data_IF_966415667381
#
_entry.id   IF_966415667381
#
_cell.length_a   1.000
_cell.length_b   1.000
_cell.length_c   1.000
_cell.angle_alpha   90.00
_cell.angle_beta   90.00
_cell.angle_gamma   90.00
#
_symmetry.space_group_name_H-M   'P 1'
#
loop_
_entity.id
_entity.type
_entity.pdbx_description
1 polymer ?
#
# COMPACT_ATOMS: atom_id res chain seq x y z
N UNK A 1 31.59 60.77 -38.75
CA UNK A 1 30.07 60.21 -39.93
C UNK A 1 29.37 60.11 -38.90
N UNK A 2 28.19 60.98 -38.30
CA UNK A 2 26.98 61.61 -39.17
C UNK A 2 25.86 61.09 -38.57
N UNK A 3 25.61 62.17 -37.56
CA UNK A 3 24.20 62.66 -37.50
C UNK A 3 22.99 62.48 -37.49
N UNK A 4 22.00 62.31 -36.64
CA UNK A 4 19.91 62.10 -36.70
C UNK A 4 19.83 62.29 -35.11
N UNK A 5 19.48 63.46 -34.80
CA UNK A 5 18.65 63.66 -34.36
C UNK A 5 17.40 63.62 -34.97
N UNK A 6 16.37 62.41 -34.38
CA UNK A 6 15.09 63.24 -34.65
C UNK A 6 14.18 62.66 -33.55
N UNK A 7 13.47 63.50 -32.79
CA UNK A 7 12.34 63.90 -32.73
C UNK A 7 11.79 62.64 -32.05
N UNK A 8 11.63 62.80 -30.59
CA UNK A 8 10.19 62.23 -29.61
C UNK A 8 9.12 62.67 -30.18
N UNK A 9 8.40 62.52 -30.86
CA UNK A 9 6.98 62.42 -30.95
C UNK A 9 6.04 62.04 -29.72
N UNK A 10 5.56 62.71 -28.92
CA UNK A 10 4.62 62.08 -27.33
C UNK A 10 3.22 61.08 -28.71
N UNK A 11 3.57 59.63 -27.95
CA UNK A 11 2.17 58.90 -28.30
C UNK A 11 0.82 59.55 -28.15
N UNK A 12 -0.01 59.50 -28.85
CA UNK A 12 -1.59 60.13 -29.07
C UNK A 12 -2.63 60.31 -28.12
N UNK A 13 -3.20 60.49 -26.75
CA UNK A 13 -3.87 59.67 -25.60
C UNK A 13 -5.39 58.85 -26.49
N UNK A 14 -5.52 58.55 -27.48
CA UNK A 14 -6.48 57.75 -27.66
C UNK A 14 -6.24 56.33 -28.64
N UNK A 15 -5.40 55.76 -28.19
CA UNK A 15 -5.05 54.74 -28.73
C UNK A 15 -5.82 53.83 -28.05
N UNK A 16 -6.46 53.49 -27.21
CA UNK A 16 -7.07 52.57 -26.65
C UNK A 16 -8.81 52.49 -27.17
N UNK A 17 -9.20 51.34 -28.25
CA UNK A 17 -10.19 50.27 -27.82
C UNK A 17 -9.62 48.62 -28.60
N UNK A 18 -8.27 48.65 -29.42
CA UNK A 18 -8.17 47.20 -29.99
C UNK A 18 -7.73 46.29 -29.21
N UNK A 19 -7.13 46.05 -27.80
CA UNK A 19 -6.46 45.61 -27.52
C UNK A 19 -7.28 44.60 -26.33
N UNK A 20 -8.67 45.08 -26.57
CA UNK A 20 -9.89 44.38 -24.95
C UNK A 20 -10.35 43.25 -25.81
N UNK A 21 -10.80 43.64 -27.70
CA UNK A 21 -11.98 42.97 -28.36
C UNK A 21 -10.57 41.76 -28.76
N UNK A 22 -9.33 41.50 -29.16
CA UNK A 22 -8.64 40.09 -29.26
C UNK A 22 -8.45 39.47 -28.08
N UNK A 23 -8.25 39.57 -27.01
CA UNK A 23 -8.36 39.11 -25.81
C UNK A 23 -9.57 38.06 -26.01
N UNK A 24 -11.12 39.10 -25.54
CA UNK A 24 -12.24 38.43 -25.31
C UNK A 24 -12.67 37.45 -26.56
N UNK A 25 -12.22 37.87 -27.70
CA UNK A 25 -12.33 36.70 -28.88
C UNK A 25 -11.47 35.64 -28.39
N UNK A 26 -10.40 35.64 -28.03
CA UNK A 26 -9.39 34.53 -27.78
C UNK A 26 -10.25 33.28 -26.53
N UNK A 27 -10.41 34.26 -25.52
CA UNK A 27 -11.18 33.57 -24.30
C UNK A 27 -12.52 33.32 -25.02
N UNK A 28 -13.01 33.54 -25.56
CA UNK A 28 -14.61 33.29 -26.40
C UNK A 28 -14.72 31.90 -27.22
N UNK A 29 -13.16 32.06 -27.89
CA UNK A 29 -13.49 31.03 -28.72
C UNK A 29 -13.09 29.40 -28.15
N UNK A 30 -11.81 29.84 -27.13
CA UNK A 30 -11.25 29.16 -25.92
C UNK A 30 -12.29 28.42 -25.70
N UNK A 31 -13.47 29.19 -24.95
CA UNK A 31 -14.36 28.51 -24.10
C UNK A 31 -15.74 27.52 -25.07
N UNK A 32 -15.65 28.13 -26.51
CA UNK A 32 -16.79 27.06 -27.33
C UNK A 32 -16.00 26.15 -27.45
N UNK A 33 -14.99 26.22 -28.15
CA UNK A 33 -14.23 25.03 -28.13
C UNK A 33 -14.18 23.71 -27.28
N UNK A 34 -13.94 24.20 -26.28
CA UNK A 34 -14.23 23.60 -24.75
C UNK A 34 -15.46 22.86 -24.55
N UNK A 35 -16.42 23.81 -25.02
CA UNK A 35 -17.58 22.94 -24.79
C UNK A 35 -17.84 22.40 -25.44
N UNK A 36 -17.69 22.56 -26.82
CA UNK A 36 -17.78 21.68 -28.40
C UNK A 36 -17.23 19.69 -27.52
N UNK A 37 -15.60 20.06 -27.61
CA UNK A 37 -14.95 19.11 -27.01
C UNK A 37 -15.89 18.47 -25.94
N UNK A 38 -16.26 19.20 -24.48
CA UNK A 38 -17.30 18.06 -23.77
C UNK A 38 -18.56 17.93 -24.11
N UNK A 39 -19.11 18.27 -25.27
CA UNK A 39 -19.90 17.61 -25.71
C UNK A 39 -20.25 16.24 -26.68
N UNK A 40 -18.74 16.35 -27.28
CA UNK A 40 -18.48 15.57 -27.65
C UNK A 40 -17.99 13.82 -26.93
N UNK A 41 -17.16 14.50 -25.88
CA UNK A 41 -16.50 13.25 -25.24
C UNK A 41 -17.96 12.77 -24.26
N UNK A 42 -19.27 13.83 -24.08
CA UNK A 42 -20.45 13.84 -23.21
C UNK A 42 -20.99 12.53 -24.03
N UNK A 43 -21.06 12.30 -25.15
CA UNK A 43 -21.65 11.62 -26.40
C UNK A 43 -20.56 9.78 -26.57
N UNK A 44 -19.50 10.04 -26.46
CA UNK A 44 -18.69 8.64 -26.55
C UNK A 44 -18.34 8.61 -25.42
N UNK A 45 -18.33 8.60 -24.10
CA UNK A 45 -17.89 8.27 -22.97
C UNK A 45 -19.00 7.76 -22.05
N UNK A 46 -20.32 6.38 -22.72
CA UNK A 46 -20.53 6.09 -21.60
C UNK A 46 -19.77 4.22 -21.63
N UNK A 47 -18.93 4.83 -20.69
CA UNK A 47 -18.34 3.48 -20.45
C UNK A 47 -19.29 2.87 -19.32
N UNK A 48 -19.80 1.99 -19.60
CA UNK A 48 -21.04 1.42 -18.79
C UNK A 48 -20.00 1.37 -16.70
N UNK A 49 -21.07 2.21 -16.36
CA UNK A 49 -20.55 2.07 -14.79
C UNK A 49 -20.39 0.68 -14.48
N UNK A 50 -21.21 -0.65 -15.07
CA UNK A 50 -21.24 -1.62 -15.38
C UNK A 50 -19.79 -2.63 -15.50
N UNK A 51 -19.19 -1.55 -16.41
CA UNK A 51 -17.89 -2.67 -16.98
C UNK A 51 -16.38 -2.37 -15.84
N UNK A 52 -16.57 -1.70 -15.02
CA UNK A 52 -15.38 -1.31 -14.08
C UNK A 52 -15.79 -2.53 -13.09
N UNK A 53 -15.95 -3.52 -13.05
CA UNK A 53 -16.30 -4.56 -12.54
C UNK A 53 -14.31 -4.53 -11.17
N UNK A 54 -14.07 -5.11 -10.22
CA UNK A 54 -12.77 -4.85 -9.42
C UNK A 54 -12.48 -5.97 -10.08
N UNK A 55 -11.05 -5.60 -10.26
CA UNK A 55 -10.38 -7.32 -10.79
C UNK A 55 -10.71 -8.41 -9.95
N UNK A 56 -10.89 -9.11 -10.44
CA UNK A 56 -11.69 -10.56 -9.39
C UNK A 56 -10.72 -11.80 -9.16
N UNK A 57 -10.07 -10.32 -7.92
CA UNK A 57 -8.89 -10.93 -6.99
C UNK A 57 -9.16 -12.54 -6.50
N UNK A 58 -10.08 -13.02 -6.64
CA UNK A 58 -10.23 -14.75 -5.88
C UNK A 58 -10.95 -15.39 -6.91
N UNK A 59 -10.78 -15.27 -8.13
CA UNK A 59 -10.90 -16.47 -9.16
C UNK A 59 -10.25 -17.00 -8.72
N UNK A 60 -9.92 -18.31 -8.40
CA UNK A 60 -8.63 -19.23 -7.98
C UNK A 60 -9.25 -20.78 -8.84
N UNK A 61 -9.08 -20.87 -10.08
CA UNK A 61 -8.97 -21.56 -11.33
C UNK A 61 -7.96 -22.82 -11.16
N UNK A 62 -8.32 -23.81 -10.17
CA UNK A 62 -7.85 -25.31 -10.09
C UNK A 62 -6.85 -25.88 -10.79
N UNK A 63 -7.59 -26.01 -12.25
CA UNK A 63 -7.03 -26.54 -13.80
C UNK A 63 -6.08 -25.67 -13.89
N UNK A 64 -6.32 -24.45 -13.83
CA UNK A 64 -4.76 -23.55 -14.28
C UNK A 64 -3.60 -23.53 -13.64
N UNK A 65 -3.81 -24.21 -12.14
CA UNK A 65 -2.56 -24.25 -11.33
C UNK A 65 -1.40 -25.18 -12.21
N UNK A 66 -0.43 -24.86 -12.30
CA UNK A 66 0.67 -25.48 -12.48
C UNK A 66 1.30 -25.98 -11.16
N UNK A 67 1.36 -27.26 -10.73
CA UNK A 67 1.94 -27.91 -9.57
C UNK A 67 3.46 -27.75 -9.78
N UNK A 68 4.31 -27.85 -10.75
CA UNK A 68 5.60 -26.91 -10.29
C UNK A 68 5.68 -25.83 -9.93
N UNK A 69 5.00 -25.16 -9.69
CA UNK A 69 5.22 -23.41 -9.26
C UNK A 69 4.94 -23.70 -8.46
N UNK A 70 4.08 -24.58 -7.44
CA UNK A 70 4.06 -25.20 -5.92
C UNK A 70 4.64 -25.65 -5.39
N UNK A 71 5.73 -26.19 -5.78
CA UNK A 71 7.27 -26.87 -5.44
C UNK A 71 8.23 -26.24 -5.63
N UNK A 72 8.19 -25.13 -6.84
CA UNK A 72 9.10 -23.96 -6.77
C UNK A 72 9.45 -23.15 -5.59
N UNK A 73 7.89 -22.49 -5.52
CA UNK A 73 7.75 -21.83 -4.38
C UNK A 73 7.64 -22.38 -2.94
N UNK A 74 7.36 -23.17 -2.49
CA UNK A 74 8.17 -24.18 -1.24
C UNK A 74 9.31 -24.19 -1.44
N UNK A 75 10.21 -24.86 -2.00
CA UNK A 75 11.78 -25.02 -2.04
C UNK A 75 12.23 -23.78 -1.89
N UNK A 76 12.02 -22.37 -2.66
CA UNK A 76 12.43 -21.11 -2.65
C UNK A 76 12.21 -20.65 -1.08
N UNK A 77 10.49 -20.86 -0.55
CA UNK A 77 10.22 -20.24 0.94
C UNK A 77 10.99 -20.99 1.74
N UNK A 78 11.20 -22.40 1.82
CA UNK A 78 12.18 -22.95 2.73
C UNK A 78 13.64 -22.72 3.26
N UNK A 79 14.32 -22.21 1.70
CA UNK A 79 15.50 -21.79 1.81
C UNK A 79 15.96 -20.60 1.94
N UNK A 80 14.30 -19.48 2.12
CA UNK A 80 15.02 -18.40 2.27
C UNK A 80 14.49 -18.03 4.12
N UNK A 81 13.83 -19.05 4.49
CA UNK A 81 13.46 -19.25 6.09
C UNK A 81 14.33 -19.68 6.65
N UNK A 82 15.30 -21.01 5.70
CA UNK A 82 16.37 -21.56 6.81
C UNK A 82 17.86 -20.26 6.71
N UNK A 83 17.78 -19.52 5.48
CA UNK A 83 18.97 -18.39 5.50
C UNK A 83 18.56 -17.28 6.80
N UNK A 84 17.18 -17.39 7.34
CA UNK A 84 16.69 -15.93 7.60
C UNK A 84 16.85 -16.72 9.43
N UNK A 85 16.53 -18.27 9.39
CA UNK A 85 16.80 -19.02 10.98
C UNK A 85 18.44 -18.82 11.21
N UNK A 86 19.15 -19.41 10.12
CA UNK A 86 21.44 -18.88 10.09
C UNK A 86 21.46 -17.54 10.63
N UNK A 87 21.00 -17.11 9.60
CA UNK A 87 21.42 -15.44 9.46
C UNK A 87 20.99 -14.46 10.31
N UNK A 88 19.67 -14.22 11.35
CA UNK A 88 19.44 -13.75 11.98
C UNK A 88 18.66 -14.43 13.30
N UNK A 89 18.02 -15.32 13.23
CA UNK A 89 17.11 -15.89 14.48
C UNK A 89 18.49 -17.24 15.53
N UNK A 90 19.39 -17.80 15.20
CA UNK A 90 20.20 -18.58 15.70
C UNK A 90 21.05 -17.75 16.44
N UNK A 91 21.24 -17.50 18.03
CA UNK A 91 21.49 -17.12 18.69
C UNK A 91 23.62 -17.10 18.76
N UNK A 92 23.62 -18.37 18.00
CA UNK A 92 25.56 -18.65 18.10
C UNK A 92 25.66 -18.12 16.94
N UNK A 93 24.87 -18.08 15.84
CA UNK A 93 25.42 -17.49 14.21
C UNK A 93 24.82 -16.46 13.84
N UNK A 94 23.64 -15.51 14.03
CA UNK A 94 22.24 -15.08 13.93
C UNK A 94 23.02 -13.39 14.74
N UNK A 95 22.71 -12.35 13.69
CA UNK A 95 22.85 -11.13 14.08
C UNK A 95 21.79 -10.49 14.60
N UNK A 96 20.60 -11.05 14.81
CA UNK A 96 19.18 -10.32 15.36
C UNK A 96 19.59 -10.35 16.97
N UNK A 97 20.45 -11.67 18.00
CA UNK A 97 20.80 -10.94 19.24
C UNK A 97 21.66 -9.57 19.73
N UNK A 98 22.60 -9.43 18.17
CA UNK A 98 23.46 -8.32 18.46
C UNK A 98 22.74 -6.66 18.03
N UNK A 99 21.66 -7.00 17.62
CA UNK A 99 20.69 -5.89 16.79
C UNK A 99 19.73 -5.87 17.92
N UNK A 100 19.49 -6.53 18.52
CA UNK A 100 18.25 -6.47 20.04
C UNK A 100 19.20 -5.89 21.04
N UNK A 101 20.16 -6.26 21.43
CA UNK A 101 21.14 -5.65 22.06
C UNK A 101 21.49 -4.00 22.48
N UNK A 102 22.20 -3.87 21.01
CA UNK A 102 22.40 -2.77 20.67
C UNK A 102 21.34 -1.73 20.52
N UNK A 103 20.11 -2.19 20.84
CA UNK A 103 19.01 -1.08 20.81
C UNK A 103 18.57 -1.11 22.34
N UNK A 104 18.35 -2.39 22.74
CA UNK A 104 18.46 -2.22 24.39
C UNK A 104 19.51 -1.56 24.95
N UNK A 105 20.63 -1.36 24.22
CA UNK A 105 21.76 -0.73 25.16
C UNK A 105 21.60 0.86 25.35
N UNK A 106 19.96 1.31 24.05
CA UNK A 106 19.79 2.54 24.34
C UNK A 106 19.22 3.16 25.46
N UNK A 107 18.34 2.32 26.00
CA UNK A 107 17.68 2.50 27.39
C UNK A 107 17.46 1.95 28.32
N UNK A 108 17.03 1.79 29.50
CA UNK A 108 17.08 0.84 30.50
C UNK A 108 15.39 0.88 30.89
N UNK A 109 14.69 1.70 30.09
CA UNK A 109 12.98 1.42 30.38
C UNK A 109 12.61 0.34 29.01
N UNK A 110 12.45 -0.79 29.32
CA UNK A 110 12.14 -1.63 28.56
C UNK A 110 10.97 -0.96 27.06
N UNK A 111 10.12 -0.32 27.43
CA UNK A 111 9.00 0.48 27.06
C UNK A 111 9.97 1.13 25.85
N UNK A 112 10.66 2.23 26.57
CA UNK A 112 11.64 3.14 25.09
C UNK A 112 12.34 1.74 24.24
N UNK A 113 12.82 0.94 24.86
CA UNK A 113 13.37 0.27 23.64
C UNK A 113 12.36 -0.19 22.42
N UNK A 114 11.34 -0.75 23.44
CA UNK A 114 10.17 -1.30 22.11
C UNK A 114 10.02 -0.36 21.39
N UNK A 115 9.64 0.82 21.70
CA UNK A 115 9.17 2.18 20.87
C UNK A 115 9.77 2.06 19.95
N UNK A 116 11.63 2.15 20.53
CA UNK A 116 12.68 2.24 19.42
C UNK A 116 12.49 1.04 18.18
N UNK A 117 12.74 0.08 19.03
CA UNK A 117 12.16 -1.06 17.77
C UNK A 117 10.94 -1.03 17.08
N UNK A 118 9.79 -0.78 17.60
CA UNK A 118 8.58 -0.22 16.33
C UNK A 118 9.09 0.56 15.72
N UNK A 119 9.86 1.95 15.98
CA UNK A 119 9.84 2.83 14.85
C UNK A 119 11.17 2.18 14.00
N UNK A 120 12.09 1.02 14.33
CA UNK A 120 12.88 1.41 13.36
C UNK A 120 12.63 0.43 12.29
N UNK A 121 11.43 -0.26 12.79
CA UNK A 121 10.71 -1.60 11.71
C UNK A 121 9.77 -0.96 10.67
N UNK A 122 9.13 0.66 11.46
CA UNK A 122 8.00 1.28 10.74
C UNK A 122 8.78 1.99 9.37
N UNK A 123 10.17 2.67 10.14
CA UNK A 123 10.59 3.56 9.23
C UNK A 123 11.45 2.60 8.13
N UNK A 124 11.94 1.77 8.25
CA UNK A 124 12.20 0.94 7.22
C UNK A 124 11.35 0.10 5.78
N UNK A 125 10.41 -0.51 7.07
CA UNK A 125 9.05 -0.99 6.32
C UNK A 125 8.37 0.01 5.48
N UNK A 126 8.52 1.21 5.87
CA UNK A 126 7.66 2.44 5.06
C UNK A 126 8.58 2.85 3.92
N UNK A 127 9.52 2.86 4.37
CA UNK A 127 10.95 3.42 3.78
C UNK A 127 11.00 2.97 2.16
N UNK A 128 10.93 1.51 2.74
CA UNK A 128 11.14 0.30 1.54
C UNK A 128 10.13 0.60 0.59
N UNK A 129 8.47 0.61 1.39
CA UNK A 129 7.40 0.33 0.63
C UNK A 129 7.08 1.75 -0.44
N UNK A 130 7.49 2.84 0.33
CA UNK A 130 8.05 4.77 -0.74
C UNK A 130 8.58 4.38 -1.59
N UNK A 131 9.81 3.44 -1.76
CA UNK A 131 10.49 3.72 -2.29
C UNK A 131 10.78 2.46 -4.08
N UNK A 132 9.44 1.99 -3.77
CA UNK A 132 9.43 0.79 -4.99
C UNK A 132 9.09 1.00 -5.64
N UNK A 133 8.37 2.42 -6.53
CA UNK A 133 8.21 2.75 -7.58
C UNK A 133 9.61 3.01 -8.41
N UNK A 134 10.32 3.50 -7.83
CA UNK A 134 11.92 4.00 -8.22
C UNK A 134 12.63 2.74 -8.13
N UNK A 135 12.48 1.71 -6.86
CA UNK A 135 13.61 0.67 -6.60
C UNK A 135 13.76 -0.49 -7.97
N UNK A 136 12.24 -0.47 -8.29
CA UNK A 136 11.60 -1.81 -9.19
C UNK A 136 12.43 -0.68 -10.45
N UNK A 137 12.01 0.26 -10.66
CA UNK A 137 12.91 0.95 -12.11
C UNK A 137 14.61 0.63 -12.27
N UNK A 138 15.15 0.62 -10.88
CA UNK A 138 16.72 0.23 -11.15
C UNK A 138 17.07 -1.04 -10.98
N UNK A 139 16.44 -1.69 -10.17
CA UNK A 139 17.02 -3.12 -9.90
C UNK A 139 15.99 -4.14 -10.38
N UNK A 140 15.29 -3.89 -11.21
CA UNK A 140 13.70 -4.61 -11.23
C UNK A 140 12.67 -5.35 -10.45
N UNK A 141 11.70 -5.71 -10.70
CA UNK A 141 10.80 -5.95 -10.05
C UNK A 141 10.82 -6.93 -9.04
N UNK A 142 11.15 -7.90 -9.34
CA UNK A 142 11.74 -9.24 -8.90
C UNK A 142 12.74 -9.20 -7.60
N UNK A 143 14.16 -8.78 -8.23
CA UNK A 143 15.06 -8.27 -7.19
C UNK A 143 14.49 -7.67 -6.04
N UNK A 144 13.81 -6.29 -6.43
CA UNK A 144 13.23 -5.59 -5.62
C UNK A 144 12.49 -6.08 -4.08
N UNK A 145 11.46 -7.24 -4.87
CA UNK A 145 10.78 -7.55 -3.95
C UNK A 145 11.82 -8.59 -3.21
N UNK A 146 12.71 -9.20 -3.51
CA UNK A 146 13.76 -10.19 -2.72
C UNK A 146 14.34 -9.19 -1.90
N UNK A 147 15.05 -8.37 -2.08
CA UNK A 147 15.38 -7.25 -0.96
C UNK A 147 14.58 -6.66 0.01
N UNK A 148 13.32 -5.88 -0.74
CA UNK A 148 12.15 -5.68 0.46
C UNK A 148 11.83 -6.85 1.86
N UNK A 149 11.69 -8.25 1.26
CA UNK A 149 10.98 -8.81 1.93
C UNK A 149 12.09 -9.83 2.77
N UNK A 150 14.16 -9.42 2.41
CA UNK A 150 14.76 -9.55 2.88
C UNK A 150 15.45 -8.74 4.06
N UNK A 151 14.63 -7.26 3.83
CA UNK A 151 15.26 -6.32 4.98
C UNK A 151 13.87 -6.94 5.84
N UNK A 152 12.56 -6.83 5.66
CA UNK A 152 11.14 -6.52 6.61
C UNK A 152 11.30 -7.71 7.37
N UNK A 153 11.32 -8.89 6.39
CA UNK A 153 11.64 -9.98 7.37
C UNK A 153 11.85 -10.33 8.56
N UNK A 154 13.49 -10.04 8.54
CA UNK A 154 13.94 -9.98 9.65
C UNK A 154 13.62 -8.95 10.98
N UNK A 155 13.08 -7.97 10.76
CA UNK A 155 12.99 -6.55 11.67
C UNK A 155 11.49 -7.72 12.02
N UNK A 156 10.91 -7.88 11.22
CA UNK A 156 9.53 -8.09 11.56
C UNK A 156 9.49 -9.44 12.53
N UNK A 157 10.35 -10.32 12.47
CA UNK A 157 10.41 -11.75 13.27
C UNK A 157 11.30 -10.73 14.79
N UNK A 158 12.28 -9.71 14.88
CA UNK A 158 12.72 -9.36 15.89
C UNK A 158 11.67 -8.35 16.96
N UNK A 159 10.84 -7.21 16.06
CA UNK A 159 10.32 -6.59 16.52
C UNK A 159 8.67 -6.71 16.58
N UNK A 160 8.43 -7.48 15.41
CA UNK A 160 6.59 -7.52 15.45
C UNK A 160 6.37 -9.47 15.93
N UNK A 161 6.82 -10.07 16.03
CA UNK A 161 6.63 -11.23 16.77
C UNK A 161 6.57 -11.16 18.34
N UNK A 162 7.63 -10.45 18.75
CA UNK A 162 8.26 -10.17 20.10
C UNK A 162 6.87 -9.15 20.74
N UNK A 163 6.77 -8.13 19.54
CA UNK A 163 5.50 -7.15 19.91
C UNK A 163 4.43 -7.92 20.22
N UNK A 164 4.35 -8.82 19.55
CA UNK A 164 2.75 -8.98 18.96
C UNK A 164 2.30 -9.95 20.27
N UNK A 165 3.38 -10.87 20.41
CA UNK A 165 3.47 -12.14 21.96
C UNK A 165 3.32 -10.72 23.18
N UNK A 166 3.99 -10.04 23.35
CA UNK A 166 4.14 -9.27 24.73
C UNK A 166 2.57 -8.23 24.60
N UNK A 167 1.98 -7.82 23.45
CA UNK A 167 1.15 -7.04 23.74
C UNK A 167 0.09 -8.26 23.54
N UNK A 168 -0.31 -9.03 23.31
CA UNK A 168 -1.70 -10.37 23.13
C UNK A 168 -1.44 -10.78 24.55
N UNK A 169 -0.47 -10.76 25.41
CA UNK A 169 -0.62 -11.08 26.79
C UNK A 169 -1.01 -9.85 28.03
N UNK A 170 -0.75 -8.39 27.05
CA UNK A 170 -0.61 -7.69 28.42
C UNK A 170 -1.22 -6.18 28.06
N UNK A 171 -2.01 -6.00 27.04
CA UNK A 171 -2.69 -4.73 26.80
C UNK A 171 -3.59 -3.82 28.18
N UNK A 172 -2.71 -3.37 28.83
CA UNK A 172 -3.45 -2.05 29.46
C UNK A 172 -2.38 -1.12 30.16
N UNK A 173 -1.54 -1.06 28.78
CA UNK A 173 -0.53 0.33 28.87
C UNK A 173 -0.49 2.09 28.36
N UNK A 174 0.02 2.86 28.19
CA UNK A 174 0.01 4.21 27.32
C UNK A 174 0.40 3.78 26.24
N UNK A 175 1.69 3.14 26.16
CA UNK A 175 2.42 3.31 24.80
C UNK A 175 1.96 2.02 24.27
N UNK A 176 0.81 1.38 23.94
CA UNK A 176 0.33 0.39 23.70
C UNK A 176 -0.46 1.59 22.98
N UNK A 177 -1.33 2.03 23.40
CA UNK A 177 -2.47 3.45 22.92
C UNK A 177 -1.69 4.08 21.92
N UNK A 178 -0.17 4.61 22.11
CA UNK A 178 0.40 5.56 21.66
C UNK A 178 0.90 5.25 20.18
N UNK A 179 0.96 3.66 20.65
CA UNK A 179 1.45 2.91 18.99
C UNK A 179 0.45 2.67 18.39
N UNK A 180 -1.06 2.31 18.64
CA UNK A 180 -2.22 2.51 18.20
C UNK A 180 -2.15 3.35 17.39
N UNK A 181 -2.62 5.04 17.91
CA UNK A 181 -2.84 5.87 17.04
C UNK A 181 -1.74 5.94 15.99
N UNK A 182 -0.81 6.10 16.50
CA UNK A 182 0.59 6.08 15.29
C UNK A 182 0.25 5.15 14.12
N UNK A 183 -0.07 4.04 14.63
CA UNK A 183 -0.61 2.80 13.49
C UNK A 183 -1.79 2.95 12.43
N UNK A 184 -2.62 3.90 13.37
CA UNK A 184 -3.95 4.57 12.77
C UNK A 184 -3.24 5.75 11.80
N UNK A 185 -2.64 6.38 12.25
CA UNK A 185 -1.94 7.94 11.49
C UNK A 185 -1.25 7.37 10.06
N UNK A 186 -0.42 6.38 10.51
CA UNK A 186 0.23 5.73 9.31
C UNK A 186 -0.46 5.35 8.01
N UNK A 187 -1.21 4.11 8.54
CA UNK A 187 -2.36 3.57 7.58
C UNK A 187 -3.40 5.27 6.79
N UNK A 188 -3.79 6.22 7.51
CA UNK A 188 -4.99 7.08 7.06
C UNK A 188 -3.85 7.58 5.79
N UNK A 189 -2.18 8.10 6.30
CA UNK A 189 -1.77 8.74 5.35
C UNK A 189 -0.83 7.45 4.46
N UNK A 190 -0.78 6.08 4.48
CA UNK A 190 -0.35 5.47 3.60
C UNK A 190 -1.93 5.69 2.75
N UNK A 191 -2.92 5.19 2.88
CA UNK A 191 -4.34 5.28 1.83
C UNK A 191 -3.94 6.39 1.00
N UNK A 192 -3.96 7.50 1.60
CA UNK A 192 -3.82 9.10 1.25
C UNK A 192 -3.10 9.31 -0.32
N UNK A 193 -1.87 8.80 0.57
CA UNK A 193 -0.87 8.62 -0.64
C UNK A 193 -0.99 7.47 -1.64
N UNK A 194 -1.71 6.47 -1.33
CA UNK A 194 -2.06 5.54 -2.44
C UNK A 194 -3.00 5.58 -3.09
N UNK A 195 -4.14 6.91 -3.22
CA UNK A 195 -4.69 7.08 -3.94
C UNK A 195 -4.46 8.29 -4.74
N UNK A 196 -3.36 9.07 -4.60
CA UNK A 196 -3.01 10.28 -5.01
C UNK A 196 -2.27 9.72 -6.38
N UNK A 197 -1.24 8.71 -5.87
CA UNK A 197 -0.86 7.58 -6.52
C UNK A 197 -1.63 7.05 -7.54
N UNK A 198 -3.11 6.53 -7.20
CA UNK A 198 -3.73 5.64 -8.06
C UNK A 198 -4.48 6.64 -8.98
N UNK A 199 -4.82 8.02 -8.47
CA UNK A 199 -5.91 9.26 -9.09
C UNK A 199 -4.73 9.66 -10.44
N UNK A 200 -3.23 9.35 -9.89
CA UNK A 200 -2.10 9.91 -11.35
C UNK A 200 -2.23 9.12 -12.17
N UNK A 201 -2.16 7.55 -11.77
CA UNK A 201 -2.49 6.80 -13.11
C UNK A 201 -3.23 6.56 -14.12
N UNK A 202 -4.49 6.47 -12.93
CA UNK A 202 -6.08 5.72 -13.84
C UNK A 202 -6.90 7.05 -13.95
N UNK A 203 -6.85 8.25 -13.36
CA UNK A 203 -7.53 9.23 -13.88
C UNK A 203 -8.90 9.26 -13.29
N UNK A 204 -10.32 9.20 -14.43
CA UNK A 204 -11.58 9.19 -14.04
C UNK A 204 -11.65 7.94 -13.82
N UNK A 205 -11.10 6.72 -14.09
CA UNK A 205 -11.31 5.52 -13.90
C UNK A 205 -11.09 4.85 -12.56
N UNK A 206 -10.27 5.76 -11.83
CA UNK A 206 -9.93 5.51 -10.34
C UNK A 206 -10.76 5.97 -9.45
N UNK A 207 -11.17 7.53 -9.75
CA UNK A 207 -12.33 8.39 -9.17
C UNK A 207 -14.10 7.45 -9.11
N UNK A 208 -14.18 7.01 -10.05
CA UNK A 208 -15.30 6.54 -10.24
C UNK A 208 -14.96 5.29 -9.40
N UNK A 209 -14.18 4.69 -9.18
CA UNK A 209 -14.11 2.92 -8.03
C UNK A 209 -14.00 4.06 -6.69
N UNK A 210 -13.68 4.98 -6.81
CA UNK A 210 -13.21 5.65 -4.86
C UNK A 210 -14.71 6.26 -4.33
N UNK A 211 -15.68 6.36 -5.74
CA UNK A 211 -16.73 7.21 -5.11
C UNK A 211 -18.04 6.28 -4.52
N UNK A 212 -17.43 4.60 -4.75
CA UNK A 212 -18.53 3.92 -4.36
C UNK A 212 -17.47 2.87 -3.80
N UNK A 213 -16.44 3.05 -3.12
CA UNK A 213 -15.91 2.58 -1.48
C UNK A 213 -15.43 3.11 -0.84
N UNK A 214 -15.40 2.95 0.31
CA UNK A 214 -14.71 3.36 1.66
C UNK A 214 -13.26 2.79 2.48
N UNK A 215 -13.15 3.93 3.01
CA UNK A 215 -11.93 3.09 4.05
C UNK A 215 -12.41 2.93 5.64
N UNK A 216 -13.24 3.26 6.14
CA UNK A 216 -14.65 2.18 7.31
C UNK A 216 -14.83 2.05 6.33
N UNK A 217 -14.39 0.60 7.03
CA UNK A 217 -15.54 -0.72 7.09
C UNK A 217 -17.02 -0.36 6.84
N UNK A 218 -17.51 -1.21 5.60
CA UNK A 218 -18.89 -1.26 5.67
C UNK A 218 -19.76 0.12 5.30
N UNK A 219 -19.16 1.54 5.49
CA UNK A 219 -19.78 2.73 5.44
C UNK A 219 -20.63 2.86 3.82
N UNK A 220 -19.82 2.52 2.75
CA UNK A 220 -19.83 2.75 1.33
C UNK A 220 -21.27 1.35 1.23
N UNK A 221 -21.28 0.54 1.98
CA UNK A 221 -22.87 -0.29 2.00
C UNK A 221 -23.63 0.49 2.84
N UNK A 222 -23.67 1.08 3.85
CA UNK A 222 -24.80 1.93 4.87
C UNK A 222 -25.02 2.62 4.15
N UNK A 223 -24.18 3.49 2.99
CA UNK A 223 -24.54 4.70 2.26
C UNK A 223 -25.52 4.26 1.18
N UNK A 224 -25.56 3.16 0.76
CA UNK A 224 -26.13 2.70 -0.46
C UNK A 224 -25.23 2.76 -1.71
N UNK A 225 -23.68 3.46 -1.94
CA UNK A 225 -22.75 3.48 -2.76
C UNK A 225 -22.31 2.17 -3.23
N UNK A 226 -22.24 1.34 -2.46
CA UNK A 226 -22.03 -0.18 -2.38
C UNK A 226 -22.99 -1.29 -2.78
N UNK A 227 -23.87 -1.41 -3.74
CA UNK A 227 -24.66 -2.49 -3.89
C UNK A 227 -24.31 -3.91 -3.94
N UNK A 228 -24.41 -4.65 -3.01
CA UNK A 228 -23.86 -6.16 -2.58
C UNK A 228 -24.88 -7.22 -4.57
N UNK A 229 -24.33 -7.91 -5.02
CA UNK A 229 -25.12 -8.93 -5.29
C UNK A 229 -25.88 -9.99 -4.99
N UNK A 230 -26.94 -10.29 -5.35
CA UNK A 230 -27.67 -10.94 -4.57
C UNK A 230 -27.48 -12.18 -4.51
N UNK A 231 -26.30 -12.95 -4.80
CA UNK A 231 -25.69 -14.21 -4.59
C UNK A 231 -24.40 -13.75 -4.07
N UNK A 232 -23.84 -12.60 -3.19
CA UNK A 232 -22.49 -12.85 -2.53
C UNK A 232 -22.40 -13.54 -1.89
N UNK A 233 -23.33 -14.20 -0.89
CA UNK A 233 -23.09 -15.44 -0.18
C UNK A 233 -22.42 -16.62 -0.73
N UNK A 234 -22.27 -16.51 -1.99
CA UNK A 234 -21.39 -17.71 -2.80
C UNK A 234 -19.74 -17.57 -2.34
N UNK A 235 -19.72 -16.33 -2.37
CA UNK A 235 -18.43 -16.27 -1.85
C UNK A 235 -17.75 -16.09 -0.88
N UNK A 236 -18.64 -16.44 0.46
CA UNK A 236 -18.02 -17.15 1.90
C UNK A 236 -18.24 -18.47 1.49
N UNK A 237 -18.78 -19.01 0.54
CA UNK A 237 -18.71 -20.64 0.85
C UNK A 237 -18.07 -21.15 -0.15
N UNK A 238 -16.46 -20.10 -0.66
CA UNK A 238 -15.67 -20.74 -1.73
C UNK A 238 -14.61 -21.70 -0.62
N UNK A 239 -13.93 -23.03 -1.37
CA UNK A 239 -13.66 -23.72 -1.03
C UNK A 239 -11.87 -23.11 0.20
N UNK A 240 -11.40 -22.25 -0.32
CA UNK A 240 -10.21 -21.52 0.57
C UNK A 240 -10.45 -21.47 1.87
N UNK A 241 -12.03 -20.96 2.13
CA UNK A 241 -12.86 -20.70 3.42
C UNK A 241 -12.81 -22.05 4.26
N UNK A 242 -13.28 -22.83 3.16
CA UNK A 242 -13.23 -24.44 4.08
C UNK A 242 -12.52 -24.99 4.27
N UNK A 243 -11.08 -25.01 3.96
CA UNK A 243 -9.42 -25.75 3.70
C UNK A 243 -9.01 -25.14 4.83
N UNK A 244 -9.01 -23.72 4.65
CA UNK A 244 -8.47 -22.93 6.36
C UNK A 244 -8.81 -22.98 7.60
N UNK A 245 -10.09 -23.23 7.47
CA UNK A 245 -10.88 -23.47 9.00
C UNK A 245 -10.81 -24.90 9.40
N UNK A 246 -10.71 -26.11 8.13
CA UNK A 246 -10.58 -27.09 8.53
C UNK A 246 -8.73 -27.31 9.25
N UNK A 247 -7.77 -26.46 8.37
CA UNK A 247 -6.38 -26.97 8.78
C UNK A 247 -6.59 -25.61 10.12
N UNK A 248 -6.59 -25.01 10.21
CA UNK A 248 -7.24 -23.94 11.87
C UNK A 248 -7.53 -25.10 13.07
N UNK A 249 -8.55 -26.05 12.72
CA UNK A 249 -9.20 -26.42 13.63
C UNK A 249 -8.01 -27.27 13.75
N UNK A 250 -7.65 -28.30 12.85
CA UNK A 250 -6.32 -29.34 12.85
C UNK A 250 -5.47 -28.92 13.59
N UNK A 251 -5.08 -27.40 13.57
CA UNK A 251 -3.77 -27.53 14.08
C UNK A 251 -4.36 -27.63 15.31
N UNK A 252 -4.91 -26.35 16.04
CA UNK A 252 -5.58 -26.54 17.00
C UNK A 252 -5.69 -27.45 18.19
N UNK A 253 -6.58 -28.60 17.39
CA UNK A 253 -6.77 -30.44 18.20
C UNK A 253 -4.85 -30.72 17.80
N UNK A 254 -4.23 -30.13 17.06
CA UNK A 254 -3.15 -30.77 17.36
C UNK A 254 -2.15 -30.34 18.05
N UNK A 255 -2.19 -28.89 18.80
CA UNK A 255 -1.60 -28.30 19.73
C UNK A 255 -0.70 -28.72 20.67
N UNK A 256 -1.71 -29.39 21.49
CA UNK A 256 -1.05 -30.36 22.84
C UNK A 256 0.05 -31.21 22.71
N UNK A 257 -0.28 -31.66 21.12
CA UNK A 257 1.02 -32.97 20.22
C UNK A 257 2.19 -31.97 20.23
N UNK A 258 1.55 -31.16 19.49
CA UNK A 258 2.82 -30.19 18.73
C UNK A 258 4.24 -29.69 19.84
N UNK A 259 3.27 -29.57 21.23
CA UNK A 259 3.58 -29.28 22.47
C UNK A 259 4.64 -29.68 23.06
N UNK A 260 4.41 -31.69 23.04
CA UNK A 260 4.70 -32.81 23.40
C UNK A 260 5.95 -33.14 22.41
N UNK A 261 5.61 -32.65 21.18
CA UNK A 261 6.70 -33.05 20.19
C UNK A 261 7.81 -31.89 20.76
N UNK A 262 7.79 -30.89 20.62
CA UNK A 262 8.49 -29.86 21.01
C UNK A 262 9.13 -29.90 22.54
N UNK A 263 8.86 -30.55 23.66
CA UNK A 263 9.20 -31.00 24.66
C UNK A 263 10.36 -32.26 24.79
N UNK A 264 10.48 -32.78 23.45
CA UNK A 264 11.20 -33.83 23.64
C UNK A 264 12.70 -34.03 22.80
N UNK A 265 12.81 -32.52 21.52
CA UNK A 265 14.11 -32.05 21.36
C UNK A 265 14.85 -31.64 22.07
N UNK A 266 14.57 -30.86 23.55
CA UNK A 266 15.40 -31.05 24.05
C UNK A 266 15.85 -32.15 25.58
#
# INVERSE_FOLDING_TARGET
MGTLLASLKAPNPYALPHLLGSFLDSVIVCDLEMSSLRSDADTNSSVSEESLVGEDSAAFELGKQKMLSWIYFSVILGVVLYVLDVAWIDNSTGYGKLFIDAVSGLSERHEAVMLILIFIFATVHSGLASLRDMGEQLIGERPYRVLFAGVSLPLAVSTVVIWCLAHTIWIGNSVAVAASIGLIGHHLFGVWNGDRRLAKRYGEGFEAVKKRTSIVPFAAIFDGRQKLPTDYYKEFLRLPYFSITALTLGVYFAHPLLQAASSRLH
#
